data_IF_475738109283
#
_entry.id   IF_475738109283
#
_cell.length_a   1.000
_cell.length_b   1.000
_cell.length_c   1.000
_cell.angle_alpha   90.00
_cell.angle_beta   90.00
_cell.angle_gamma   90.00
#
_symmetry.space_group_name_H-M   'P 1'
#
loop_
_entity.id
_entity.type
_entity.pdbx_description
1 polymer ?
#
# COMPACT_ATOMS: atom_id res chain seq x y z
N UNK A 1 36.47 19.78 15.73
CA UNK A 1 36.34 18.51 14.69
C UNK A 1 35.01 18.04 14.75
N UNK A 2 34.64 18.34 13.11
CA UNK A 2 33.22 18.20 13.68
C UNK A 2 32.83 17.10 12.48
N UNK A 3 32.13 16.13 12.68
CA UNK A 3 31.51 14.83 11.69
C UNK A 3 30.55 15.43 11.66
N UNK A 4 30.74 15.32 10.50
CA UNK A 4 29.11 15.85 9.47
C UNK A 4 29.26 14.18 9.42
N UNK A 5 27.61 13.90 9.79
CA UNK A 5 26.89 12.94 9.44
C UNK A 5 25.80 13.25 7.96
N UNK A 6 26.87 12.74 7.16
CA UNK A 6 25.39 12.74 5.77
C UNK A 6 25.04 11.38 5.89
N UNK A 7 23.16 10.91 6.28
CA UNK A 7 22.78 10.31 5.77
C UNK A 7 22.27 11.00 4.75
N UNK A 8 22.97 9.84 3.49
CA UNK A 8 21.65 10.14 2.31
C UNK A 8 20.55 9.58 2.35
N UNK A 9 19.47 10.46 1.88
CA UNK A 9 18.08 9.79 2.01
C UNK A 9 17.91 9.30 0.71
N UNK A 10 18.42 7.89 1.14
CA UNK A 10 18.28 6.62 0.02
C UNK A 10 17.04 5.98 0.02
N UNK A 11 16.14 5.92 1.41
CA UNK A 11 15.30 5.61 1.62
C UNK A 11 13.86 5.14 0.90
N UNK A 12 13.74 5.57 0.14
CA UNK A 12 12.33 5.48 -0.90
C UNK A 12 12.20 4.85 -2.03
N UNK A 13 12.99 5.51 -2.86
CA UNK A 13 13.18 4.67 -4.10
C UNK A 13 13.92 3.58 -4.70
N UNK A 14 14.19 2.15 -3.93
CA UNK A 14 14.19 1.15 -4.36
C UNK A 14 12.89 0.49 -4.19
N UNK A 15 12.22 0.21 -3.25
CA UNK A 15 10.99 0.17 -3.39
C UNK A 15 10.04 -0.34 -5.04
N UNK A 16 10.15 0.70 -5.50
CA UNK A 16 9.48 1.33 -7.05
C UNK A 16 9.97 0.90 -8.46
N UNK A 17 11.26 0.33 -7.97
CA UNK A 17 12.19 0.89 -9.30
C UNK A 17 11.95 -0.73 -10.53
N UNK A 18 11.24 -1.80 -10.57
CA UNK A 18 11.37 -2.76 -11.33
C UNK A 18 10.50 -3.61 -11.62
N UNK A 19 10.03 -3.03 -12.83
CA UNK A 19 8.64 -4.02 -13.41
C UNK A 19 8.56 -2.83 -14.96
N UNK A 20 9.68 -2.87 -15.53
CA UNK A 20 9.86 -2.46 -17.20
C UNK A 20 11.26 -3.20 -17.95
N UNK A 21 10.71 -4.53 -18.08
CA UNK A 21 11.68 -5.12 -19.15
C UNK A 21 10.28 -6.50 -19.11
N UNK A 22 10.70 -6.56 -20.71
CA UNK A 22 9.95 -7.87 -21.41
C UNK A 22 8.33 -8.45 -20.95
N UNK A 23 7.37 -7.88 -21.99
CA UNK A 23 6.23 -8.72 -22.53
C UNK A 23 6.48 -8.46 -24.22
N UNK A 24 7.08 -7.92 -24.95
CA UNK A 24 7.10 -8.50 -26.45
C UNK A 24 6.59 -10.09 -26.86
N UNK A 25 5.32 -10.56 -27.04
CA UNK A 25 5.16 -11.13 -28.37
C UNK A 25 3.19 -11.02 -28.25
N UNK A 26 3.11 -10.87 -29.73
CA UNK A 26 2.55 -10.59 -30.43
C UNK A 26 1.65 -12.16 -30.53
N UNK A 27 0.48 -12.41 -30.69
CA UNK A 27 -0.34 -13.45 -30.98
C UNK A 27 -1.62 -12.76 -31.28
N UNK A 28 -2.22 -13.73 -33.02
CA UNK A 28 -3.27 -13.03 -33.61
C UNK A 28 -4.44 -13.26 -33.49
N UNK A 29 -5.59 -12.81 -33.84
CA UNK A 29 -6.74 -13.43 -33.52
C UNK A 29 -7.37 -14.96 -34.51
N UNK A 30 -8.23 -14.93 -33.66
CA UNK A 30 -9.94 -15.55 -34.36
C UNK A 30 -10.58 -16.02 -33.51
N UNK A 31 -11.99 -15.48 -34.63
CA UNK A 31 -12.72 -15.64 -34.21
C UNK A 31 -13.65 -16.64 -34.70
N UNK A 32 -14.66 -17.99 -34.37
CA UNK A 32 -15.93 -18.08 -35.51
C UNK A 32 -16.95 -18.26 -34.58
N UNK A 33 -17.89 -17.18 -35.28
CA UNK A 33 -19.60 -17.73 -35.71
C UNK A 33 -20.55 -18.57 -34.89
N UNK A 34 -21.24 -18.30 -34.70
CA UNK A 34 -23.20 -18.38 -34.35
C UNK A 34 -23.69 -19.39 -34.98
N UNK A 35 -24.60 -20.30 -34.99
CA UNK A 35 -25.86 -20.28 -35.34
C UNK A 35 -26.51 -20.64 -34.34
N UNK A 36 -27.86 -20.34 -34.43
CA UNK A 36 -29.29 -20.39 -33.84
C UNK A 36 -29.78 -21.67 -34.65
N UNK A 37 -30.77 -22.28 -33.50
CA UNK A 37 -32.21 -22.53 -33.65
C UNK A 37 -33.04 -23.52 -32.34
N UNK A 38 -33.95 -22.69 -31.90
CA UNK A 38 -35.19 -23.30 -31.37
C UNK A 38 -35.76 -24.28 -31.87
N UNK A 39 -36.09 -25.45 -30.27
CA UNK A 39 -37.57 -25.69 -30.81
C UNK A 39 -37.89 -26.35 -29.01
N UNK A 40 -39.52 -25.58 -29.16
CA UNK A 40 -40.26 -26.03 -28.05
C UNK A 40 -40.87 -26.96 -28.13
N UNK A 41 -41.20 -27.73 -26.78
CA UNK A 41 -42.24 -28.04 -26.24
C UNK A 41 -42.65 -28.24 -24.83
N UNK A 42 -44.12 -29.16 -24.42
CA UNK A 42 -44.51 -28.73 -23.95
C UNK A 42 -44.72 -29.48 -22.66
N UNK A 43 -44.96 -29.19 -21.50
CA UNK A 43 -45.35 -29.43 -20.09
C UNK A 43 -45.23 -31.13 -19.38
N UNK A 44 -45.01 -30.47 -18.10
CA UNK A 44 -45.03 -32.29 -17.27
C UNK A 44 -45.32 -30.92 -15.86
N UNK A 45 -45.75 -30.75 -15.34
CA UNK A 45 -46.44 -30.35 -14.03
C UNK A 45 -46.19 -31.98 -12.65
N UNK A 46 -45.12 -31.48 -12.02
CA UNK A 46 -44.62 -32.71 -11.00
C UNK A 46 -44.42 -31.64 -9.70
N UNK A 47 -45.48 -32.32 -8.60
CA UNK A 47 -45.28 -31.25 -7.33
C UNK A 47 -43.95 -32.01 -7.14
N UNK A 48 -42.96 -31.23 -6.54
CA UNK A 48 -41.93 -31.31 -5.68
C UNK A 48 -41.77 -30.69 -4.36
N UNK A 49 -41.87 -31.74 -3.47
CA UNK A 49 -41.86 -31.25 -2.46
C UNK A 49 -40.88 -29.98 -1.94
N UNK A 50 -41.50 -28.73 -1.25
CA UNK A 50 -40.69 -27.93 -0.40
C UNK A 50 -39.50 -28.54 0.50
N UNK A 51 -38.56 -29.04 0.25
CA UNK A 51 -37.38 -29.17 1.35
C UNK A 51 -36.75 -27.32 1.22
N UNK A 52 -36.95 -26.63 2.65
CA UNK A 52 -36.65 -25.88 3.31
C UNK A 52 -35.05 -26.26 3.74
N UNK A 53 -34.02 -26.47 2.89
CA UNK A 53 -32.77 -26.52 3.85
C UNK A 53 -32.49 -25.22 4.14
N UNK A 54 -32.34 -25.01 5.30
CA UNK A 54 -31.75 -23.90 5.58
C UNK A 54 -29.94 -23.66 5.49
N UNK A 55 -29.93 -23.13 4.53
CA UNK A 55 -28.50 -22.56 3.74
C UNK A 55 -28.46 -21.30 5.06
N UNK A 56 -27.75 -21.89 5.67
CA UNK A 56 -27.02 -20.19 7.08
C UNK A 56 -25.85 -19.99 6.26
N UNK A 57 -25.87 -19.08 4.77
CA UNK A 57 -25.70 -18.10 4.74
C UNK A 57 -24.41 -17.64 5.69
N UNK A 58 -23.81 -18.03 5.97
CA UNK A 58 -22.13 -17.60 6.28
C UNK A 58 -21.72 -16.15 5.78
N UNK A 59 -22.88 -15.19 6.60
CA UNK A 59 -22.70 -13.73 6.58
C UNK A 59 -21.26 -13.50 7.05
N UNK A 60 -20.28 -13.00 5.81
CA UNK A 60 -19.05 -13.03 6.16
C UNK A 60 -19.27 -11.46 7.54
N UNK A 61 -17.86 -12.08 8.57
CA UNK A 61 -18.31 -11.52 9.49
C UNK A 61 -17.96 -9.95 9.61
N UNK A 62 -18.65 -9.32 9.84
CA UNK A 62 -18.48 -7.89 9.47
C UNK A 62 -17.19 -7.47 10.07
N UNK A 63 -15.65 -7.30 9.07
CA UNK A 63 -14.92 -6.62 9.52
C UNK A 63 -14.14 -5.92 10.29
N UNK A 64 -13.78 -6.04 11.71
CA UNK A 64 -13.66 -5.22 12.50
C UNK A 64 -13.36 -3.62 12.14
N UNK A 65 -14.08 -2.72 12.26
CA UNK A 65 -13.29 -1.09 11.13
C UNK A 65 -12.28 -1.25 12.54
N UNK A 66 -11.24 -0.86 11.91
CA UNK A 66 -9.73 -0.24 12.89
C UNK A 66 -10.31 0.95 14.02
N UNK A 67 -10.31 0.87 14.97
CA UNK A 67 -10.44 1.86 15.67
C UNK A 67 -9.68 2.49 16.67
N UNK A 68 -9.26 3.74 16.30
CA UNK A 68 -7.83 4.48 17.04
C UNK A 68 -8.65 5.98 17.10
N UNK A 69 -8.12 6.50 18.69
CA UNK A 69 -8.03 7.71 18.60
C UNK A 69 -7.65 8.88 18.09
N UNK A 70 -7.89 10.00 17.67
CA UNK A 70 -7.47 10.86 16.79
C UNK A 70 -5.74 11.20 17.23
N UNK A 71 -5.76 10.93 18.77
CA UNK A 71 -4.17 11.33 19.22
C UNK A 71 -3.45 10.00 18.60
N UNK A 72 -4.02 8.64 18.97
CA UNK A 72 -3.36 7.79 17.91
C UNK A 72 -3.28 7.90 16.39
N UNK A 73 -4.29 8.23 15.69
CA UNK A 73 -4.19 8.44 14.27
C UNK A 73 -2.48 9.21 14.18
N UNK A 74 -2.93 10.35 14.50
CA UNK A 74 -2.17 11.40 14.44
C UNK A 74 -0.33 11.10 14.61
N UNK A 75 -0.22 10.44 16.36
CA UNK A 75 0.96 9.53 16.36
C UNK A 75 1.51 9.09 15.09
N UNK A 76 0.76 7.75 14.13
CA UNK A 76 1.11 6.95 13.20
C UNK A 76 1.16 8.05 12.01
N UNK A 77 0.58 9.05 11.96
CA UNK A 77 0.80 9.93 10.67
C UNK A 77 2.66 10.76 10.93
N UNK A 78 2.32 11.01 11.95
CA UNK A 78 3.70 11.88 12.59
C UNK A 78 5.12 10.94 12.25
N UNK A 79 4.84 9.84 12.89
CA UNK A 79 5.78 8.33 12.65
C UNK A 79 6.03 7.87 11.46
N UNK A 80 4.85 7.87 10.37
CA UNK A 80 5.08 7.67 9.03
C UNK A 80 6.08 8.66 8.18
N UNK A 81 5.85 9.71 8.37
CA UNK A 81 6.30 11.40 8.53
C UNK A 81 7.95 11.41 8.29
N UNK A 82 7.84 11.01 9.60
CA UNK A 82 9.22 10.84 10.04
C UNK A 82 10.28 9.39 9.18
N UNK A 83 9.68 8.33 9.22
CA UNK A 83 10.12 7.26 8.64
C UNK A 83 10.18 8.06 6.89
N UNK A 84 9.33 8.50 6.26
CA UNK A 84 9.69 8.60 5.15
C UNK A 84 10.04 9.56 4.47
N UNK A 85 9.85 10.87 4.83
CA UNK A 85 10.26 12.74 4.89
C UNK A 85 11.44 12.96 6.06
N UNK A 86 11.72 12.00 6.64
CA UNK A 86 12.82 12.36 8.09
C UNK A 86 12.33 13.62 8.87
N UNK A 87 10.43 13.57 9.09
CA UNK A 87 10.37 14.58 9.57
C UNK A 87 10.27 16.31 9.23
N UNK A 88 10.69 15.75 7.93
CA UNK A 88 11.03 17.66 7.17
C UNK A 88 9.72 17.87 6.23
N UNK A 89 9.57 19.23 5.91
CA UNK A 89 8.38 20.05 5.25
C UNK A 89 8.87 19.63 4.21
N UNK A 90 10.19 19.99 3.68
CA UNK A 90 10.58 19.86 2.01
C UNK A 90 10.65 18.32 2.37
N UNK A 91 10.61 17.43 2.86
CA UNK A 91 10.24 15.72 2.32
C UNK A 91 8.71 15.48 1.73
N UNK A 92 8.41 15.98 2.34
CA UNK A 92 6.45 15.81 1.77
C UNK A 92 6.92 16.39 0.35
N UNK A 93 7.47 17.01 -0.36
CA UNK A 93 7.16 17.31 -2.00
C UNK A 93 8.32 16.46 -2.48
N UNK A 94 8.64 15.26 -3.07
CA UNK A 94 9.88 14.70 -3.12
C UNK A 94 9.46 14.23 -5.29
N UNK A 95 10.22 13.98 -5.88
CA UNK A 95 10.79 13.85 -6.90
C UNK A 95 11.97 13.27 -6.80
N UNK A 96 12.27 11.68 -6.98
CA UNK A 96 13.60 10.91 -7.06
C UNK A 96 13.88 10.84 -8.36
N UNK A 97 15.43 10.58 -8.58
CA UNK A 97 15.84 10.80 -9.29
C UNK A 97 15.50 8.94 -10.22
N UNK A 98 15.15 9.41 -11.13
CA UNK A 98 14.74 8.03 -12.37
C UNK A 98 13.07 7.68 -11.86
N UNK A 99 12.35 8.09 -10.98
CA UNK A 99 11.32 8.33 -11.10
C UNK A 99 10.36 8.81 -12.49
N UNK A 100 9.29 8.76 -12.54
CA UNK A 100 8.63 9.50 -13.67
C UNK A 100 7.57 9.86 -12.86
N UNK A 101 7.44 10.22 -11.55
CA UNK A 101 6.19 10.84 -11.54
C UNK A 101 6.74 11.37 -9.37
N UNK A 102 6.01 12.50 -9.05
CA UNK A 102 5.85 13.18 -7.91
C UNK A 102 5.78 12.15 -7.00
N UNK A 103 6.27 12.40 -5.63
CA UNK A 103 5.89 11.70 -4.39
C UNK A 103 5.50 12.89 -3.49
N UNK A 104 4.35 12.40 -3.06
CA UNK A 104 3.92 13.82 -1.86
C UNK A 104 2.78 13.17 -0.92
N UNK A 105 3.18 14.06 -0.19
CA UNK A 105 2.60 13.50 1.46
C UNK A 105 3.26 12.89 2.08
N UNK A 106 3.11 11.85 3.59
CA UNK A 106 3.43 11.72 4.41
C UNK A 106 3.74 9.95 3.88
N UNK A 107 2.86 9.72 3.22
CA UNK A 107 3.34 8.24 2.63
C UNK A 107 3.18 8.23 1.14
N UNK A 108 4.24 9.43 0.53
CA UNK A 108 5.02 9.75 -0.59
C UNK A 108 4.11 8.97 -1.83
N UNK A 109 2.72 9.51 -1.73
CA UNK A 109 1.90 9.12 -2.69
C UNK A 109 2.02 9.80 -3.67
N UNK A 110 1.72 8.82 -4.97
CA UNK A 110 1.93 9.12 -6.30
C UNK A 110 1.11 10.02 -6.88
N UNK A 111 1.64 10.65 -7.43
CA UNK A 111 1.22 11.37 -9.13
C UNK A 111 1.46 11.37 -10.11
N UNK A 112 0.81 10.99 -11.18
CA UNK A 112 1.74 11.28 -12.87
C UNK A 112 1.59 11.82 -13.43
N UNK A 113 2.52 12.80 -14.43
CA UNK A 113 2.47 13.28 -15.22
C UNK A 113 1.21 13.16 -16.13
N UNK A 114 0.51 13.84 -17.09
CA UNK A 114 0.00 13.77 -18.08
C UNK A 114 0.37 13.01 -19.12
N UNK A 115 -0.34 11.93 -19.34
CA UNK A 115 -0.23 10.80 -20.61
C UNK A 115 1.01 9.63 -19.67
N UNK A 116 1.42 9.65 -18.63
CA UNK A 116 2.27 8.99 -18.10
C UNK A 116 1.69 7.82 -16.98
N UNK A 117 1.97 7.01 -17.13
CA UNK A 117 1.33 5.89 -16.28
C UNK A 117 2.64 4.83 -15.65
N UNK A 118 2.97 4.16 -14.45
CA UNK A 118 3.68 3.32 -14.73
C UNK A 118 3.14 2.33 -13.81
N UNK A 119 4.26 0.95 -13.25
CA UNK A 119 3.61 0.22 -12.67
C UNK A 119 3.04 0.34 -11.29
N UNK A 120 2.85 1.43 -10.63
CA UNK A 120 2.37 1.73 -9.56
C UNK A 120 1.39 2.85 -9.39
N UNK A 121 0.41 1.71 -8.30
CA UNK A 121 -0.82 2.62 -8.37
C UNK A 121 -0.51 4.23 -7.90
N UNK A 122 -1.27 5.11 -8.63
CA UNK A 122 -1.83 6.47 -8.68
C UNK A 122 -2.06 6.83 -7.25
N UNK A 123 -1.94 7.09 -6.36
CA UNK A 123 -2.20 7.28 -4.57
C UNK A 123 -2.43 9.10 -4.08
N UNK A 124 -1.82 9.93 -4.92
CA UNK A 124 -2.20 11.04 -4.23
C UNK A 124 -3.26 11.85 -4.92
N UNK A 125 -4.35 11.64 -6.12
CA UNK A 125 -5.38 12.05 -6.56
C UNK A 125 -6.26 11.50 -5.77
N UNK A 126 -6.48 10.01 -5.14
CA UNK A 126 -7.03 9.22 -3.98
C UNK A 126 -6.95 10.00 -2.94
N UNK A 127 -6.24 9.97 -2.18
CA UNK A 127 -5.55 11.38 -0.90
C UNK A 127 -6.61 12.57 -1.20
N UNK A 128 -6.47 13.43 -1.89
CA UNK A 128 -6.88 14.44 -2.35
C UNK A 128 -8.27 14.35 -2.52
N UNK A 129 -9.03 13.27 -3.17
CA UNK A 129 -10.24 13.23 -2.79
C UNK A 129 -10.91 12.89 -1.58
N UNK A 130 -10.32 11.80 -1.01
CA UNK A 130 -10.49 11.34 0.83
C UNK A 130 -10.75 12.49 1.30
N UNK A 131 -9.42 13.55 1.43
CA UNK A 131 -9.24 14.23 2.26
C UNK A 131 -10.26 15.74 2.08
N UNK A 132 -10.65 15.98 0.65
CA UNK A 132 -11.82 16.70 -0.11
C UNK A 132 -13.30 16.66 0.71
N UNK A 133 -13.90 14.84 0.17
CA UNK A 133 -14.39 14.75 1.23
C UNK A 133 -14.75 14.98 3.06
N UNK A 134 -13.81 14.89 3.49
CA UNK A 134 -13.46 15.31 4.64
C UNK A 134 -13.95 16.85 4.98
N UNK A 135 -13.90 17.67 4.43
CA UNK A 135 -14.25 18.93 4.36
C UNK A 135 -13.20 19.64 4.40
N UNK A 136 -11.47 19.40 4.59
CA UNK A 136 -10.75 20.24 3.98
C UNK A 136 -10.55 20.68 3.10
N UNK A 137 -10.57 22.68 3.35
CA UNK A 137 -10.48 23.27 2.16
C UNK A 137 -8.58 22.98 1.31
N UNK A 138 -9.14 22.64 -0.10
CA UNK A 138 -7.91 22.44 -1.20
C UNK A 138 -7.26 23.32 -1.33
N UNK A 139 -5.64 24.15 -1.66
CA UNK A 139 -5.09 25.06 -2.30
C UNK A 139 -5.15 24.90 -3.50
N UNK A 140 -5.47 25.95 -4.33
CA UNK A 140 -5.88 26.36 -6.02
C UNK A 140 -5.16 24.74 -6.76
N UNK A 141 -4.10 24.78 -6.41
CA UNK A 141 -3.07 23.89 -7.12
C UNK A 141 -3.81 22.08 -7.45
N UNK A 142 -4.75 22.13 -5.98
CA UNK A 142 -5.17 20.59 -5.88
C UNK A 142 -6.50 20.00 -6.27
N UNK A 143 -7.55 21.88 -6.41
CA UNK A 143 -8.80 22.30 -7.10
C UNK A 143 -8.49 21.05 -8.46
N UNK A 144 -9.87 19.98 -8.46
CA UNK A 144 -9.26 18.83 -9.64
C UNK A 144 -8.45 18.13 -9.84
N UNK A 145 -7.92 17.96 -8.70
CA UNK A 145 -6.71 16.75 -8.65
C UNK A 145 -6.71 15.59 -9.12
N UNK A 146 -8.11 15.19 -8.38
CA UNK A 146 -8.83 14.04 -8.61
C UNK A 146 -8.53 13.50 -10.02
N UNK A 147 -8.83 14.47 -11.03
CA UNK A 147 -9.36 14.19 -12.37
C UNK A 147 -8.06 14.75 -13.16
N UNK A 148 -7.38 15.55 -12.23
CA UNK A 148 -6.17 16.03 -13.20
C UNK A 148 -5.06 15.30 -12.87
N UNK A 149 -3.85 15.22 -13.88
CA UNK A 149 -2.36 14.95 -14.10
C UNK A 149 -1.79 15.70 -13.45
N UNK A 150 -0.49 15.00 -12.29
CA UNK A 150 0.30 16.16 -11.82
C UNK A 150 0.65 17.61 -12.93
N UNK A 151 1.02 18.55 -12.17
CA UNK A 151 1.01 19.85 -12.87
C UNK A 151 2.36 19.79 -13.29
N UNK A 152 3.50 19.25 -12.85
CA UNK A 152 5.10 19.40 -13.33
C UNK A 152 4.96 18.20 -14.18
N UNK A 153 5.29 18.28 -15.51
CA UNK A 153 5.44 17.10 -16.77
C UNK A 153 6.79 16.30 -16.52
N UNK A 154 7.95 17.10 -15.51
CA UNK A 154 9.11 16.28 -15.58
C UNK A 154 9.90 16.56 -13.72
N UNK A 155 10.69 15.76 -13.13
CA UNK A 155 11.49 16.00 -12.34
C UNK A 155 12.22 17.23 -12.45
N UNK A 156 12.78 18.21 -13.43
CA UNK A 156 13.25 19.41 -13.95
C UNK A 156 12.17 20.16 -13.47
N UNK A 157 10.76 20.12 -13.85
CA UNK A 157 9.87 21.34 -13.56
C UNK A 157 9.35 21.38 -12.03
N UNK A 158 9.70 19.97 -11.62
CA UNK A 158 9.08 20.06 -10.41
C UNK A 158 10.41 20.56 -9.06
N UNK A 159 11.57 20.10 -9.58
CA UNK A 159 12.29 20.77 -9.05
C UNK A 159 12.74 23.01 -9.07
N UNK A 160 12.40 23.04 -10.43
CA UNK A 160 11.99 24.59 -10.71
C UNK A 160 10.87 25.57 -10.06
N UNK A 161 9.68 24.36 -9.77
CA UNK A 161 9.01 25.00 -8.50
C UNK A 161 8.51 25.12 -7.45
N UNK A 162 9.95 24.24 -6.58
CA UNK A 162 10.43 24.19 -5.03
C UNK A 162 10.62 25.34 -4.59
N UNK A 163 9.95 26.26 -4.67
CA UNK A 163 10.26 27.68 -4.21
C UNK A 163 8.86 29.24 -4.42
N UNK A 164 7.99 27.91 -5.35
CA UNK A 164 6.86 28.83 -5.89
C UNK A 164 6.16 28.89 -4.38
N UNK A 165 5.00 29.89 -4.57
CA UNK A 165 4.15 30.08 -4.28
C UNK A 165 3.03 29.11 -3.92
N UNK A 166 2.76 27.97 -5.04
CA UNK A 166 1.80 26.87 -4.95
C UNK A 166 2.38 26.09 -4.47
N UNK A 167 3.95 25.58 -4.92
CA UNK A 167 4.27 24.88 -3.44
C UNK A 167 4.52 24.64 -2.52
N UNK A 168 4.72 26.19 -1.94
CA UNK A 168 4.63 26.27 0.03
C UNK A 168 2.94 26.20 -0.11
N UNK A 169 2.24 26.32 -0.69
CA UNK A 169 0.59 26.06 -0.09
C UNK A 169 0.45 24.80 -0.29
N UNK A 170 0.83 23.42 -1.23
CA UNK A 170 0.95 22.20 -0.81
C UNK A 170 1.70 21.98 0.27
N UNK A 171 2.88 22.27 0.42
CA UNK A 171 2.93 22.01 1.72
C UNK A 171 2.95 21.88 2.97
N UNK A 172 2.11 23.57 3.11
CA UNK A 172 1.41 23.91 4.64
C UNK A 172 -0.06 22.67 4.58
N UNK A 173 -0.74 22.69 2.97
CA UNK A 173 -1.51 21.87 3.16
C UNK A 173 -1.20 20.20 3.68
N UNK A 174 -0.34 20.07 3.46
CA UNK A 174 0.56 18.45 3.47
C UNK A 174 0.43 18.38 5.08
N UNK A 175 1.24 19.63 5.99
CA UNK A 175 1.52 19.38 7.11
C UNK A 175 0.20 19.73 7.85
N UNK A 176 -0.89 20.26 7.50
CA UNK A 176 -2.46 20.53 8.23
C UNK A 176 -3.33 19.54 8.35
N UNK A 177 -2.81 18.66 7.06
CA UNK A 177 -3.41 17.30 6.56
C UNK A 177 -2.64 15.98 7.31
N UNK A 178 -1.82 16.03 7.86
CA UNK A 178 -1.00 14.79 8.75
C UNK A 178 -2.06 13.94 9.08
N UNK A 179 -3.20 14.27 9.93
CA UNK A 179 -3.91 13.29 10.40
C UNK A 179 -4.64 12.66 9.47
N UNK A 180 -5.36 13.39 8.46
CA UNK A 180 -6.32 13.21 7.51
C UNK A 180 -5.82 11.87 6.22
N UNK A 181 -4.21 12.36 6.44
CA UNK A 181 -3.14 11.05 5.58
C UNK A 181 -3.10 10.05 6.04
N UNK A 182 -3.16 10.30 7.92
CA UNK A 182 -3.29 8.96 8.58
C UNK A 182 -4.14 8.00 7.90
N UNK A 183 -5.19 8.50 8.43
CA UNK A 183 -6.70 7.95 8.21
C UNK A 183 -7.14 7.32 6.90
N UNK A 184 -6.05 7.85 6.00
CA UNK A 184 -5.96 7.37 4.18
C UNK A 184 -5.58 6.64 4.36
N UNK A 185 -4.12 6.06 5.09
CA UNK A 185 -2.95 5.29 4.95
C UNK A 185 -4.47 3.92 5.78
N UNK A 186 -4.87 4.07 7.07
CA UNK A 186 -5.69 3.34 7.82
C UNK A 186 -6.71 2.81 7.05
N UNK A 187 -7.54 3.05 6.33
CA UNK A 187 -8.82 2.88 5.33
C UNK A 187 -8.16 1.98 4.00
N UNK A 188 -6.81 2.59 3.59
CA UNK A 188 -6.18 1.32 2.97
C UNK A 188 -5.77 0.05 3.01
N UNK A 189 -5.35 0.19 4.38
CA UNK A 189 -4.78 -0.75 5.34
C UNK A 189 -5.96 -2.06 5.31
N UNK A 190 -7.39 -1.25 5.35
CA UNK A 190 -8.31 -1.97 5.91
C UNK A 190 -8.92 -2.64 4.39
N UNK A 191 -8.57 -2.26 3.50
CA UNK A 191 -9.43 -2.61 2.04
C UNK A 191 -8.29 -3.82 1.42
N UNK A 192 -6.65 -3.69 2.35
CA UNK A 192 -6.29 -4.49 1.65
C UNK A 192 -6.19 -5.60 2.16
N UNK A 193 -6.59 -5.92 3.41
CA UNK A 193 -7.04 -7.92 4.09
C UNK A 193 -8.00 -8.32 3.26
N UNK A 194 -9.43 -7.76 2.53
CA UNK A 194 -10.36 -8.74 1.32
C UNK A 194 -9.42 -9.42 0.75
N UNK A 195 -8.29 -8.63 -0.01
CA UNK A 195 -7.16 -8.87 -1.04
C UNK A 195 -6.89 -9.99 -0.62
N UNK A 196 -5.88 -9.97 0.60
CA UNK A 196 -5.24 -10.56 1.12
C UNK A 196 -5.48 -12.03 1.45
N UNK A 197 -6.61 -12.02 1.98
CA UNK A 197 -7.55 -13.48 2.18
C UNK A 197 -8.27 -14.14 0.45
N UNK A 198 -7.98 -13.33 -0.08
CA UNK A 198 -8.56 -13.77 -0.99
C UNK A 198 -7.36 -14.69 -1.88
N UNK A 199 -6.12 -13.73 -1.43
CA UNK A 199 -5.12 -14.59 -2.59
C UNK A 199 -4.07 -15.37 -1.23
N UNK A 200 -4.20 -15.74 -0.68
CA UNK A 200 -3.94 -16.21 0.50
C UNK A 200 -4.46 -18.03 0.28
N UNK A 201 -3.65 -18.95 0.37
CA UNK A 201 -3.81 -20.30 0.56
C UNK A 201 -5.18 -20.94 1.28
N UNK A 202 -6.14 -21.22 1.15
CA UNK A 202 -7.39 -21.39 1.78
C UNK A 202 -7.13 -22.29 3.41
N UNK A 203 -5.82 -22.60 3.53
CA UNK A 203 -5.38 -23.01 4.94
C UNK A 203 -4.72 -21.86 5.56
N UNK A 204 -4.12 -20.93 4.81
CA UNK A 204 -4.06 -19.78 5.48
C UNK A 204 -4.62 -18.51 6.00
N UNK A 205 -6.09 -18.33 5.23
CA UNK A 205 -6.86 -17.49 5.44
C UNK A 205 -7.10 -17.44 6.83
N UNK A 206 -7.75 -18.09 7.80
CA UNK A 206 -7.72 -17.88 9.06
C UNK A 206 -6.65 -17.29 9.66
N UNK A 207 -5.48 -17.91 9.45
CA UNK A 207 -4.08 -17.27 10.13
C UNK A 207 -4.19 -15.99 9.80
N UNK A 208 -3.95 -15.40 8.46
CA UNK A 208 -3.85 -14.09 7.98
C UNK A 208 -4.55 -13.91 8.82
N UNK A 209 -5.91 -13.65 8.89
CA UNK A 209 -7.52 -12.75 9.47
C UNK A 209 -6.92 -12.79 10.74
N UNK A 210 -6.68 -13.91 11.90
CA UNK A 210 -6.03 -13.52 13.13
C UNK A 210 -4.74 -12.92 13.33
N UNK A 211 -3.91 -12.67 12.67
CA UNK A 211 -2.67 -12.26 13.36
C UNK A 211 -2.74 -10.65 12.41
N UNK A 212 -3.96 -10.22 11.85
CA UNK A 212 -3.70 -9.00 11.15
C UNK A 212 -5.03 -8.06 12.33
N UNK A 213 -6.00 -9.38 13.12
CA UNK A 213 -6.51 -8.65 14.18
C UNK A 213 -6.06 -8.72 15.41
N UNK A 214 -4.48 -9.34 15.44
CA UNK A 214 -4.31 -9.20 17.00
C UNK A 214 -3.08 -8.28 17.10
N UNK A 215 -2.76 -7.93 15.42
CA UNK A 215 -2.08 -6.06 15.50
C UNK A 215 -3.03 -5.21 15.81
N UNK A 216 -4.23 -5.20 15.38
CA UNK A 216 -4.96 -3.92 15.08
C UNK A 216 -6.16 -3.95 16.46
N UNK A 217 -5.91 -4.13 17.57
CA UNK A 217 -5.81 -4.28 19.03
C UNK A 217 -4.90 -2.94 19.94
N UNK A 218 -4.06 -2.87 19.04
CA UNK A 218 -3.20 -1.83 19.56
C UNK A 218 -3.18 -0.54 18.35
N UNK A 219 -2.73 0.76 19.07
CA UNK A 219 -2.18 1.71 18.00
C UNK A 219 -0.99 1.34 17.33
N UNK A 220 -0.07 0.78 18.48
CA UNK A 220 1.43 0.48 18.08
C UNK A 220 1.45 -0.66 16.71
N UNK A 221 0.30 -1.71 17.00
CA UNK A 221 0.34 -2.65 15.83
C UNK A 221 -0.34 -2.05 14.86
N UNK A 222 -1.30 -1.45 14.51
CA UNK A 222 -1.96 -0.30 13.10
C UNK A 222 -0.77 0.02 13.20
N UNK A 223 0.32 1.33 14.15
CA UNK A 223 1.17 1.95 13.19
C UNK A 223 2.39 0.68 12.05
N UNK A 224 2.46 -0.27 12.74
CA UNK A 224 3.19 -1.63 12.43
C UNK A 224 2.89 -1.79 11.22
N UNK A 225 1.29 -2.51 10.66
CA UNK A 225 0.86 -3.03 9.57
C UNK A 225 0.81 -1.57 8.39
N UNK A 226 0.42 -0.28 8.69
CA UNK A 226 0.21 0.42 8.47
C UNK A 226 1.29 0.82 7.43
N UNK A 227 2.27 1.10 8.19
CA UNK A 227 4.13 1.91 8.08
C UNK A 227 4.72 0.97 6.97
N UNK A 228 4.55 -1.03 6.95
CA UNK A 228 4.99 -2.10 6.50
C UNK A 228 4.28 -1.85 4.97
N UNK A 229 2.97 -2.14 4.75
CA UNK A 229 1.83 -1.66 3.48
C UNK A 229 2.66 -0.74 3.05
N UNK A 230 2.57 0.68 3.43
CA UNK A 230 3.38 1.66 2.97
C UNK A 230 4.99 1.65 2.41
N UNK A 231 5.72 0.62 2.89
CA UNK A 231 7.06 0.35 2.57
C UNK A 231 7.31 -0.43 1.76
N UNK A 232 6.33 -1.79 2.25
CA UNK A 232 6.98 -2.86 0.86
C UNK A 232 5.52 -3.62 0.37
N UNK A 233 4.09 -3.08 0.69
CA UNK A 233 2.79 -3.84 -0.32
C UNK A 233 2.21 -4.70 0.41
N UNK A 234 1.10 -5.15 -0.25
CA UNK A 234 0.34 -6.32 0.24
C UNK A 234 0.70 -7.47 0.40
N UNK A 235 1.48 -7.34 -0.60
CA UNK A 235 2.24 -8.77 -1.27
C UNK A 235 1.05 -9.93 -1.83
N UNK A 236 0.10 -9.03 -2.45
CA UNK A 236 -0.95 -9.40 -3.42
C UNK A 236 -0.35 -10.08 -4.90
N UNK A 237 0.61 -9.11 -5.45
CA UNK A 237 0.62 -8.38 -6.60
C UNK A 237 1.90 -9.77 -6.92
N UNK A 238 1.49 -10.48 -8.09
CA UNK A 238 2.81 -11.85 -8.77
C UNK A 238 3.75 -11.15 -9.08
N UNK A 239 3.79 -10.22 -9.60
CA UNK A 239 5.14 -9.27 -10.20
C UNK A 239 5.78 -9.24 -8.92
N UNK A 240 5.54 -9.06 -7.53
CA UNK A 240 6.09 -8.75 -6.58
C UNK A 240 6.97 -9.85 -5.65
N UNK A 241 7.35 -10.80 -6.12
CA UNK A 241 8.12 -11.89 -5.94
C UNK A 241 8.89 -12.19 -6.25
N UNK A 242 10.31 -12.65 -5.61
CA UNK A 242 11.78 -13.32 -6.40
C UNK A 242 11.51 -15.00 -6.23
N UNK A 243 11.75 -15.76 -6.89
CA UNK A 243 11.78 -17.36 -6.80
C UNK A 243 10.49 -17.91 -6.43
N UNK A 244 9.45 -17.44 -6.17
CA UNK A 244 8.11 -17.25 -5.94
C UNK A 244 7.72 -16.98 -4.70
N UNK A 245 8.87 -16.48 -3.80
CA UNK A 245 8.19 -15.39 -2.63
C UNK A 245 8.32 -13.97 -2.80
N UNK A 246 7.24 -13.75 -2.39
CA UNK A 246 6.83 -12.47 -2.05
C UNK A 246 7.23 -11.71 -1.03
N UNK A 247 7.00 -10.50 -0.76
CA UNK A 247 7.41 -9.93 0.58
C UNK A 247 6.76 -8.88 1.08
N UNK A 248 5.90 -8.84 0.72
CA UNK A 248 4.79 -7.74 1.06
C UNK A 248 3.94 -8.18 2.57
N UNK A 249 2.61 -7.27 2.97
CA UNK A 249 2.02 -7.70 4.37
C UNK A 249 1.62 -9.33 4.58
N UNK A 250 1.09 -9.58 3.56
CA UNK A 250 0.32 -10.68 3.28
C UNK A 250 1.13 -11.80 3.93
N UNK A 251 2.77 -11.87 3.24
CA UNK A 251 4.07 -13.52 4.03
C UNK A 251 4.54 -12.73 5.41
N UNK A 252 4.67 -11.38 5.83
CA UNK A 252 5.05 -11.25 7.60
C UNK A 252 3.56 -11.77 8.01
N UNK A 253 2.41 -11.82 7.81
CA UNK A 253 0.73 -12.60 8.47
C UNK A 253 1.38 -14.03 7.96
N UNK A 254 1.40 -14.44 6.92
CA UNK A 254 1.51 -16.00 6.91
C UNK A 254 2.65 -16.54 7.81
N UNK A 255 3.78 -16.06 7.86
CA UNK A 255 4.89 -16.26 9.18
C UNK A 255 4.45 -16.17 10.34
N UNK A 256 3.52 -15.45 10.87
CA UNK A 256 2.66 -14.80 12.22
C UNK A 256 2.37 -16.54 12.48
N UNK A 257 1.96 -17.21 13.78
CA UNK A 257 1.15 -17.90 14.35
C UNK A 257 0.86 -17.75 15.94
N UNK A 258 1.47 -16.82 16.89
CA UNK A 258 1.40 -16.30 17.98
C UNK A 258 -0.61 -16.16 18.36
N UNK A 259 -0.68 -16.24 19.64
CA UNK A 259 -2.46 -16.02 19.83
C UNK A 259 -2.44 -14.86 21.01
N UNK A 260 -1.33 -14.57 21.42
CA UNK A 260 -1.23 -13.47 22.37
C UNK A 260 -1.43 -12.11 21.36
N UNK A 261 -1.84 -11.07 22.02
CA UNK A 261 -1.76 -9.66 21.55
C UNK A 261 -0.75 -8.59 22.13
N UNK A 262 0.00 -9.58 23.60
CA UNK A 262 0.90 -8.57 24.07
C UNK A 262 2.22 -8.83 22.86
N UNK A 263 2.16 -9.71 22.60
CA UNK A 263 3.53 -10.33 21.47
C UNK A 263 3.16 -10.08 19.88
N UNK A 264 1.89 -9.63 19.73
CA UNK A 264 2.16 -9.16 18.26
C UNK A 264 2.89 -8.73 17.23
N UNK A 265 3.51 -7.33 18.08
CA UNK A 265 4.30 -6.41 16.94
C UNK A 265 5.53 -7.19 17.37
N UNK A 266 5.75 -7.82 18.25
CA UNK A 266 7.46 -8.20 18.36
C UNK A 266 7.50 -9.91 17.40
N UNK A 267 6.07 -10.80 16.91
CA UNK A 267 6.31 -11.61 16.41
C UNK A 267 6.29 -11.13 15.02
N UNK A 268 5.39 -9.92 14.93
CA UNK A 268 5.60 -9.30 13.47
C UNK A 268 6.85 -8.87 12.86
N UNK A 269 7.60 -8.75 13.67
CA UNK A 269 8.91 -7.64 13.99
C UNK A 269 9.93 -9.10 13.27
N UNK A 270 9.73 -9.95 13.71
CA UNK A 270 10.65 -11.55 13.67
C UNK A 270 10.08 -11.48 12.46
N UNK A 271 9.04 -11.78 12.53
CA UNK A 271 8.29 -12.43 10.88
C UNK A 271 8.64 -11.41 9.48
N UNK A 272 8.72 -10.05 9.43
CA UNK A 272 8.74 -8.95 8.89
C UNK A 272 10.55 -9.35 8.35
N UNK A 273 10.98 -9.55 9.33
CA UNK A 273 12.51 -9.29 9.59
C UNK A 273 13.39 -11.20 8.30
N UNK A 274 12.32 -11.56 8.33
CA UNK A 274 12.33 -13.29 8.12
C UNK A 274 12.11 -13.08 6.47
N UNK A 275 10.99 -12.61 6.00
CA UNK A 275 10.42 -12.21 4.96
C UNK A 275 11.51 -11.22 4.24
N UNK A 276 12.04 -9.80 4.52
CA UNK A 276 13.05 -9.38 4.17
C UNK A 276 14.46 -9.91 3.38
N UNK A 277 14.92 -10.48 4.90
CA UNK A 277 15.90 -11.86 4.52
C UNK A 277 15.81 -12.86 3.22
N UNK A 278 14.89 -13.30 3.04
CA UNK A 278 14.79 -13.84 2.38
C UNK A 278 14.11 -13.63 0.93
N UNK A 279 14.01 -12.28 0.66
CA UNK A 279 13.83 -11.36 -0.69
C UNK A 279 15.45 -11.08 -0.85
N UNK A 280 15.89 -10.51 0.24
CA UNK A 280 17.60 -10.25 -0.37
C UNK A 280 18.10 -11.56 -0.91
N UNK A 281 18.12 -12.87 -0.32
CA UNK A 281 18.13 -14.24 -0.94
C UNK A 281 17.84 -14.35 -1.91
N UNK A 282 16.50 -14.07 -2.20
CA UNK A 282 15.92 -14.45 -3.72
C UNK A 282 16.02 -13.61 -4.77
N UNK A 283 16.68 -12.73 -4.38
CA UNK A 283 16.53 -11.13 -5.44
C UNK A 283 18.10 -11.41 -6.47
N UNK A 284 17.89 -11.12 -7.51
CA UNK A 284 18.80 -11.04 -8.23
C UNK A 284 20.06 -10.14 -8.61
N UNK A 285 21.07 -10.90 -8.46
CA UNK A 285 22.87 -10.23 -8.02
C UNK A 285 22.70 -8.86 -8.60
N UNK A 286 22.46 -9.09 -9.68
CA UNK A 286 22.92 -7.00 -10.15
C UNK A 286 21.39 -6.21 -9.59
N UNK A 287 20.95 -6.44 -8.66
CA UNK A 287 20.20 -5.83 -7.84
C UNK A 287 21.10 -5.44 -6.39
N UNK A 288 21.95 -5.85 -6.25
CA UNK A 288 22.46 -5.66 -4.86
C UNK A 288 21.54 -5.17 -3.84
N UNK A 289 20.39 -5.79 -3.57
CA UNK A 289 19.06 -5.34 -2.59
C UNK A 289 20.20 -5.80 -1.52
N UNK A 290 20.93 -6.62 -0.87
CA UNK A 290 21.90 -6.90 0.31
C UNK A 290 22.23 -5.60 1.14
N UNK A 291 22.60 -4.28 0.44
CA UNK A 291 23.05 -2.73 0.49
C UNK A 291 22.09 -2.09 1.47
N UNK A 292 20.20 -2.45 1.16
CA UNK A 292 19.55 -2.23 1.97
C UNK A 292 18.68 -2.89 3.22
N UNK A 293 19.63 -3.86 3.45
CA UNK A 293 18.86 -5.46 4.29
C UNK A 293 18.95 -4.73 5.40
N UNK A 294 20.32 -3.74 6.23
CA UNK A 294 20.63 -3.36 7.06
C UNK A 294 19.48 -2.31 7.95
N UNK A 295 19.17 -1.21 6.49
CA UNK A 295 18.04 -0.32 6.73
C UNK A 295 16.63 -1.11 6.87
N UNK A 296 16.49 -1.92 6.75
CA UNK A 296 15.07 -2.74 6.31
C UNK A 296 14.91 -2.85 7.81
N UNK A 297 15.85 -4.03 8.39
CA UNK A 297 15.84 -4.42 9.33
C UNK A 297 15.78 -3.22 11.02
N UNK A 298 16.39 -2.04 10.41
CA UNK A 298 16.02 -0.93 12.07
C UNK A 298 15.08 -0.81 11.38
N UNK A 299 14.06 -0.17 10.39
CA UNK A 299 12.78 0.39 10.32
C UNK A 299 11.58 -0.68 11.08
N UNK A 300 11.58 -2.13 10.71
CA UNK A 300 11.45 -3.00 11.46
C UNK A 300 11.92 -3.19 12.63
N UNK A 301 12.51 -2.97 13.16
CA UNK A 301 12.79 -2.90 14.64
C UNK A 301 12.11 -1.83 15.40
N UNK A 302 11.80 -0.57 14.80
CA UNK A 302 11.22 0.16 15.59
C UNK A 302 9.77 0.35 15.91
N UNK A 303 9.46 -1.33 15.00
CA UNK A 303 7.76 -1.48 15.61
C UNK A 303 7.69 -1.50 16.76
N UNK A 304 8.79 -1.93 17.75
CA UNK A 304 9.14 -2.77 18.74
C UNK A 304 8.94 -1.24 20.06
N UNK A 305 8.65 0.00 19.81
CA UNK A 305 9.11 0.87 20.50
C UNK A 305 10.22 1.72 20.89
N UNK A 306 11.14 1.83 20.11
CA UNK A 306 12.34 2.55 19.74
C UNK A 306 11.85 3.95 20.17
#
# INVERSE_FOLDING_TARGET
>A
MTISCFIEGVFCADSVKWIAAETGTLINKRRPSRPERRQRSEGHYFLAALVFGALTALLPNPLHAITLSHADVLRIGKKIWQNECNGTISGLTSWNEGEDFASLGIGHFIWYPKGRRGPFEESFPKLVSFISKRGAKLPTLLVGAGEKPCPWNSRTEFLRAQHSTDMNQLRQFLVDTIDLQAEFLIARLQSALPKMLAEAAPSDQANVQEQFERLTKTPQGCYALVDYVNFKGEGVLHTERYQGHGWGLLQVLEGMHGTSSADAVDEFARAAKAVLTQRVQNSPTERHESRWLSGWIRRVNSYNGG
#
